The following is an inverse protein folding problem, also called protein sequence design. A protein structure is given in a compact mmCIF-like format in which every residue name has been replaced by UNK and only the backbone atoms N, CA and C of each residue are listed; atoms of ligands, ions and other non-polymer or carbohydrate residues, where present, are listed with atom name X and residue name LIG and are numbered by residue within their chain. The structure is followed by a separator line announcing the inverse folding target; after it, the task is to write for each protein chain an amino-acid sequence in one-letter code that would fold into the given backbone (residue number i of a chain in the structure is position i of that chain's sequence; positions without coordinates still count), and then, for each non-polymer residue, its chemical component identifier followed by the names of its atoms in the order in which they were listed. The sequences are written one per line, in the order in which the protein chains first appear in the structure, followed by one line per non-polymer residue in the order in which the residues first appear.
data_IF_538754801856
#
_entry.id   IF_538754801856
#
_cell.length_a   1.000
_cell.length_b   1.000
_cell.length_c   1.000
_cell.angle_alpha   90.00
_cell.angle_beta   90.00
_cell.angle_gamma   90.00
#
_symmetry.space_group_name_H-M   'P 1'
#
loop_
_entity.id
_entity.type
_entity.pdbx_description
1 polymer ?
#
# COMPACT_ATOMS: atom_id res chain seq x y z
N UNK A 1 13.50 7.70 13.52
CA UNK A 1 12.03 8.53 14.25
C UNK A 1 10.36 7.87 13.86
N UNK A 2 9.72 7.85 14.61
CA UNK A 2 8.72 7.07 14.74
C UNK A 2 7.58 8.33 14.38
N UNK A 3 6.32 8.16 13.55
CA UNK A 3 5.40 9.15 13.47
C UNK A 3 4.17 8.77 12.95
N UNK A 4 3.23 9.52 12.93
CA UNK A 4 1.70 8.94 12.40
C UNK A 4 1.54 10.99 11.86
N UNK A 5 0.78 10.51 10.71
CA UNK A 5 -0.22 11.62 10.16
C UNK A 5 -1.15 11.05 9.44
N UNK A 6 -2.19 12.08 9.04
CA UNK A 6 -3.47 11.42 7.91
C UNK A 6 -2.97 12.29 6.89
N UNK A 7 -3.31 11.36 5.66
CA UNK A 7 -3.06 12.42 4.20
C UNK A 7 -4.73 11.96 3.48
N UNK A 8 -4.54 12.84 2.92
CA UNK A 8 -6.23 13.10 2.15
C UNK A 8 -5.90 12.38 1.52
N UNK A 9 -7.26 10.86 1.28
CA UNK A 9 -8.00 10.16 -0.05
C UNK A 9 -9.19 11.09 -0.13
N UNK A 10 -10.13 11.36 0.54
CA UNK A 10 -10.93 11.92 0.20
C UNK A 10 -10.71 13.79 -0.34
N UNK A 11 -10.68 14.40 -0.91
CA UNK A 11 -10.70 15.96 -0.97
C UNK A 11 -11.90 15.97 -0.17
N UNK A 12 -11.25 17.02 0.89
CA UNK A 12 -11.85 17.50 2.39
C UNK A 12 -13.25 16.35 3.01
N UNK A 13 -13.11 15.21 2.67
CA UNK A 13 -13.77 14.31 2.81
C UNK A 13 -13.54 13.28 3.71
N UNK A 14 -12.20 12.85 3.56
CA UNK A 14 -11.78 11.69 3.90
C UNK A 14 -10.54 11.19 4.27
N UNK A 15 -9.33 10.51 5.02
CA UNK A 15 -8.06 10.45 4.73
C UNK A 15 -7.65 8.98 5.15
N UNK A 16 -6.48 8.53 5.26
CA UNK A 16 -5.86 7.16 5.54
C UNK A 16 -4.45 8.05 6.77
N UNK A 17 -4.56 7.17 7.37
CA UNK A 17 -4.16 7.05 8.10
C UNK A 17 -2.55 6.52 7.96
N UNK A 18 -1.78 6.78 8.14
CA UNK A 18 0.31 6.78 7.32
C UNK A 18 0.44 6.78 8.90
N UNK A 19 1.07 5.44 9.50
CA UNK A 19 2.14 5.26 10.83
C UNK A 19 3.64 4.60 9.89
N UNK A 20 4.75 5.40 10.58
CA UNK A 20 5.93 5.26 10.03
C UNK A 20 6.82 4.84 10.60
N UNK A 21 7.91 3.77 10.76
CA UNK A 21 8.92 3.63 11.66
C UNK A 21 10.13 3.32 10.29
N UNK A 22 11.67 3.31 10.70
CA UNK A 22 12.43 3.12 9.59
C UNK A 22 12.66 2.28 8.36
N UNK A 23 11.85 1.09 8.72
CA UNK A 23 11.83 -0.19 7.89
C UNK A 23 10.43 -0.26 8.15
N UNK A 24 9.29 -0.16 8.41
CA UNK A 24 7.44 -0.18 8.49
C UNK A 24 7.01 0.93 7.90
N UNK A 25 5.54 0.75 6.94
CA UNK A 25 5.30 1.52 6.54
C UNK A 25 3.59 0.82 6.98
N UNK A 26 2.70 1.74 7.69
CA UNK A 26 1.25 1.07 7.88
C UNK A 26 0.55 2.03 7.06
N UNK A 27 -0.47 1.83 6.65
CA UNK A 27 -1.60 2.40 5.88
C UNK A 27 -2.91 2.07 6.50
N UNK A 28 -3.73 2.58 6.77
CA UNK A 28 -4.80 2.25 7.47
C UNK A 28 -6.13 3.12 6.82
N UNK A 29 -7.44 2.17 6.34
CA UNK A 29 -8.62 2.78 6.09
C UNK A 29 -9.72 2.22 7.67
N UNK A 30 -10.79 2.61 7.39
CA UNK A 30 -11.63 2.22 8.28
C UNK A 30 -11.53 0.73 8.49
N UNK A 31 -11.56 0.02 7.13
CA UNK A 31 -12.36 -1.25 7.05
C UNK A 31 -10.79 -2.37 6.64
N UNK A 32 -9.64 -1.76 6.39
CA UNK A 32 -8.69 -2.64 6.12
C UNK A 32 -6.98 -1.66 6.56
N UNK A 33 -6.09 -2.35 7.17
CA UNK A 33 -4.74 -1.82 6.93
C UNK A 33 -3.77 -2.31 5.97
N UNK A 34 -3.13 -1.96 5.76
CA UNK A 34 -1.79 -2.51 4.87
C UNK A 34 -0.68 -2.30 5.54
N UNK A 35 0.33 -3.02 5.40
CA UNK A 35 1.93 -3.16 6.63
C UNK A 35 2.44 -3.46 5.42
N UNK A 36 3.93 -2.59 5.02
CA UNK A 36 4.84 -3.00 4.24
C UNK A 36 6.30 -2.91 4.83
N UNK A 37 7.05 -4.06 4.73
CA UNK A 37 7.88 -4.46 5.64
C UNK A 37 8.95 -5.15 4.28
N UNK A 38 10.28 -5.05 5.02
CA UNK A 38 11.28 -4.72 3.93
C UNK A 38 10.91 -6.17 3.02
N UNK A 39 11.05 -7.14 3.90
CA UNK A 39 10.67 -8.66 3.02
C UNK A 39 9.57 -9.47 3.08
N UNK A 40 8.15 -8.39 3.23
CA UNK A 40 6.72 -8.88 3.47
C UNK A 40 5.80 -7.66 3.37
N UNK A 41 4.70 -7.92 3.10
CA UNK A 41 3.71 -6.89 2.55
C UNK A 41 2.43 -7.75 3.53
N UNK A 42 1.70 -7.28 4.49
CA UNK A 42 0.10 -7.63 4.82
C UNK A 42 -0.68 -7.08 4.56
N UNK A 43 -1.92 -7.50 3.78
CA UNK A 43 -3.31 -6.68 3.91
C UNK A 43 -4.04 -7.75 4.93
N UNK A 44 -4.79 -6.49 5.94
CA UNK A 44 -5.35 -7.06 7.07
C UNK A 44 -6.74 -6.79 6.71
N UNK A 45 -7.71 -7.75 6.95
CA UNK A 45 -9.26 -8.00 6.67
C UNK A 45 -9.70 -7.52 5.01
N UNK A 46 -10.80 -7.57 5.01
CA UNK A 46 -11.29 -7.02 3.21
C UNK A 46 -10.70 -7.82 2.08
N UNK A 47 -9.43 -8.70 2.33
CA UNK A 47 -8.94 -9.77 0.57
C UNK A 47 -10.13 -10.71 0.11
N UNK A 48 -10.19 -10.51 -1.33
CA UNK A 48 -11.01 -11.21 -2.12
C UNK A 48 -10.43 -11.72 -2.79
N UNK A 49 -8.97 -11.25 -3.74
CA UNK A 49 -8.46 -12.22 -4.56
C UNK A 49 -7.10 -11.53 -4.86
N UNK A 50 -6.21 -12.60 -4.95
CA UNK A 50 -4.67 -12.08 -5.10
C UNK A 50 -3.90 -12.87 -6.53
N UNK A 51 -3.51 -12.11 -7.37
CA UNK A 51 -2.75 -12.74 -8.46
C UNK A 51 -1.39 -12.42 -8.74
N UNK A 52 -0.28 -13.39 -9.06
CA UNK A 52 0.74 -12.64 -9.40
C UNK A 52 1.09 -13.09 -10.79
N UNK A 53 1.58 -12.23 -11.57
CA UNK A 53 1.82 -11.77 -12.85
C UNK A 53 3.41 -11.92 -13.26
N UNK A 54 4.11 -12.07 -14.06
CA UNK A 54 5.48 -12.08 -14.55
C UNK A 54 5.54 -11.37 -16.06
N UNK A 55 5.74 -10.14 -16.27
CA UNK A 55 6.05 -9.43 -17.50
C UNK A 55 7.35 -8.87 -17.67
N UNK A 56 8.54 -9.30 -18.40
CA UNK A 56 9.62 -8.94 -18.79
C UNK A 56 10.51 -9.63 -17.45
N UNK A 57 11.56 -8.43 -16.74
CA UNK A 57 11.89 -8.77 -15.77
C UNK A 57 11.45 -8.12 -14.86
N UNK A 58 9.85 -7.78 -14.90
CA UNK A 58 9.17 -7.29 -13.83
C UNK A 58 8.13 -8.76 -13.09
N UNK A 59 7.89 -8.44 -11.74
CA UNK A 59 7.09 -9.59 -11.24
C UNK A 59 6.15 -8.40 -10.72
N UNK A 60 4.78 -8.60 -10.98
CA UNK A 60 3.60 -8.02 -10.54
C UNK A 60 2.92 -8.42 -9.44
N UNK A 61 2.31 -8.32 -8.59
CA UNK A 61 1.43 -8.68 -7.04
C UNK A 61 -0.19 -7.85 -6.81
N UNK A 62 -1.10 -8.25 -7.62
CA UNK A 62 -2.18 -7.33 -7.37
C UNK A 62 -3.15 -8.25 -6.26
N UNK A 63 -3.62 -7.36 -5.57
CA UNK A 63 -4.60 -7.73 -4.34
C UNK A 63 -5.95 -7.16 -4.34
N UNK A 64 -7.04 -7.73 -5.00
CA UNK A 64 -8.08 -7.67 -5.02
C UNK A 64 -9.09 -7.38 -3.76
N UNK A 65 -9.84 -6.16 -3.31
CA UNK A 65 -10.43 -6.04 -1.32
C UNK A 65 -11.63 -6.31 -2.01
N UNK A 66 -12.79 -7.09 -1.38
CA UNK A 66 -14.48 -7.24 -1.31
C UNK A 66 -14.89 -6.06 -1.41
N UNK A 67 -14.65 -5.32 -0.55
CA UNK A 67 -15.18 -3.75 -1.25
C UNK A 67 -13.94 -2.73 -0.99
N UNK A 68 -14.73 -1.81 -1.36
CA UNK A 68 -13.46 -0.52 -1.87
C UNK A 68 -13.49 -0.04 -0.05
N UNK A 69 -12.10 0.26 0.05
CA UNK A 69 -11.54 1.31 0.99
C UNK A 69 -12.35 2.43 1.77
N UNK A 70 -12.52 2.25 2.69
CA UNK A 70 -13.35 3.29 3.73
C UNK A 70 -12.31 4.48 4.20
N UNK A 71 -12.61 5.56 4.22
CA UNK A 71 -11.59 6.69 4.52
C UNK A 71 -11.83 7.00 5.86
N UNK A 72 -10.99 7.23 6.17
CA UNK A 72 -11.38 8.05 7.71
C UNK A 72 -11.82 8.80 8.27
N UNK A 73 -12.69 9.25 9.33
CA UNK A 73 -13.73 10.75 9.20
C UNK A 73 -12.47 11.91 9.88
N UNK A 74 -11.18 11.78 9.43
CA UNK A 74 -10.53 12.99 10.28
C UNK A 74 -9.62 14.00 8.96
N UNK A 75 -9.70 14.84 8.92
CA UNK A 75 -9.15 15.84 8.36
C UNK A 75 -7.64 15.53 8.15
N UNK A 76 -7.17 15.49 6.45
CA UNK A 76 -5.81 15.09 6.15
C UNK A 76 -4.97 15.80 5.59
N UNK A 77 -3.73 16.01 5.57
CA UNK A 77 -2.71 16.67 4.61
C UNK A 77 -3.00 16.29 3.03
N UNK A 78 -2.70 17.21 2.23
CA UNK A 78 -2.51 16.77 1.04
C UNK A 78 -1.55 16.47 0.69
N UNK A 79 -1.55 15.84 -0.17
CA UNK A 79 -0.12 15.23 -1.19
C UNK A 79 -0.25 16.01 -2.37
N UNK A 80 0.43 17.36 -3.01
CA UNK A 80 0.61 18.26 -3.86
C UNK A 80 2.02 17.68 -4.68
N UNK A 81 3.23 17.31 -4.30
CA UNK A 81 4.12 17.20 -4.34
C UNK A 81 4.52 15.57 -3.60
N UNK A 82 5.33 15.21 -4.06
CA UNK A 82 6.06 14.02 -3.79
C UNK A 82 6.21 14.00 -2.40
N UNK A 83 6.06 13.66 -1.33
CA UNK A 83 6.30 13.77 -0.04
C UNK A 83 7.28 12.34 0.11
N UNK A 84 7.98 12.90 1.13
CA UNK A 84 9.13 11.94 2.33
C UNK A 84 8.55 11.62 3.25
N UNK A 85 7.97 10.31 3.83
CA UNK A 85 7.51 10.28 5.10
C UNK A 85 8.73 8.63 6.16
N UNK A 86 9.03 9.15 6.91
CA UNK A 86 10.22 8.52 7.22
C UNK A 86 10.94 8.05 5.71
N UNK A 87 11.66 6.93 5.36
CA UNK A 87 12.62 6.33 4.06
C UNK A 87 11.43 6.63 2.86
N UNK A 88 9.96 6.28 3.61
CA UNK A 88 9.43 6.31 2.10
C UNK A 88 9.22 7.06 1.18
N UNK A 89 8.91 7.30 -0.05
CA UNK A 89 8.31 8.29 -1.04
C UNK A 89 6.97 8.13 -1.37
N UNK A 90 6.27 9.30 -0.98
CA UNK A 90 4.29 8.97 -1.26
C UNK A 90 4.25 9.74 -2.44
N UNK A 91 3.42 9.24 -3.44
CA UNK A 91 2.93 9.92 -4.58
C UNK A 91 1.34 10.03 -4.67
N UNK A 92 0.62 10.47 -4.77
CA UNK A 92 -0.98 10.72 -4.68
C UNK A 92 -1.50 11.39 -5.90
N UNK A 93 -2.01 10.59 -6.43
CA UNK A 93 -2.81 10.80 -8.07
C UNK A 93 -3.97 10.48 -7.97
N UNK A 94 -5.32 11.98 -7.85
CA UNK A 94 -6.45 12.08 -8.01
C UNK A 94 -6.84 12.38 -9.95
N UNK A 95 -7.56 11.15 -10.46
CA UNK A 95 -8.30 11.21 -11.38
C UNK A 95 -10.05 11.76 -11.46
N UNK A 96 -9.98 11.93 -10.28
CA UNK A 96 -11.53 12.17 -9.78
C UNK A 96 -12.78 11.03 -10.07
N UNK A 97 -12.51 10.09 -11.20
CA UNK A 97 -13.00 8.84 -11.14
C UNK A 97 -12.36 7.60 -10.24
N UNK A 98 -10.87 7.70 -10.45
CA UNK A 98 -9.99 7.06 -9.55
C UNK A 98 -8.65 8.07 -8.55
N UNK A 99 -8.60 7.03 -7.89
CA UNK A 99 -7.32 7.86 -6.68
C UNK A 99 -6.38 6.50 -6.66
N UNK A 100 -4.78 6.59 -6.52
CA UNK A 100 -4.45 6.20 -6.19
C UNK A 100 -2.77 6.74 -5.18
N UNK A 101 -2.43 6.05 -4.55
CA UNK A 101 -1.38 6.29 -3.95
C UNK A 101 -0.41 5.16 -4.18
N UNK A 102 0.73 5.83 -4.49
CA UNK A 102 2.04 5.36 -5.02
C UNK A 102 3.38 5.26 -3.69
N UNK A 103 3.98 4.30 -3.09
CA UNK A 103 4.51 4.05 -2.06
C UNK A 103 5.45 3.69 -2.44
N UNK A 104 6.86 4.64 -2.73
CA UNK A 104 8.06 4.00 -3.10
C UNK A 104 8.50 3.38 -2.05
N UNK A 105 9.81 2.21 -2.27
CA UNK A 105 10.12 1.79 -0.76
C UNK A 105 11.17 2.18 -0.95
N UNK A 106 11.85 2.17 0.21
CA UNK A 106 13.06 2.15 0.66
C UNK A 106 14.44 1.16 -0.01
N UNK A 107 15.80 0.80 -0.22
CA UNK A 107 16.77 0.03 -1.24
C UNK A 107 16.62 -1.39 -0.52
N UNK A 108 16.85 -0.82 1.11
CA UNK A 108 16.19 -2.61 1.75
C UNK A 108 15.20 -3.35 1.84
N UNK A 109 13.88 -3.07 0.95
CA UNK A 109 13.00 -3.32 0.56
C UNK A 109 13.20 -4.70 -0.49
N UNK A 110 12.90 -5.75 -0.55
CA UNK A 110 12.37 -6.50 -2.25
C UNK A 110 12.03 -6.33 -2.68
N UNK A 111 10.52 -5.02 -2.78
CA UNK A 111 10.00 -4.88 -3.88
C UNK A 111 10.17 -3.21 -3.66
N UNK A 112 9.74 -2.87 -4.92
CA UNK A 112 10.49 -1.08 -5.57
C UNK A 112 9.25 -0.57 -5.05
N UNK A 113 8.02 -0.69 -5.44
CA UNK A 113 7.25 0.23 -4.78
C UNK A 113 5.66 -1.01 -4.90
N UNK A 114 4.82 0.42 -4.21
CA UNK A 114 3.49 -0.40 -4.14
C UNK A 114 2.37 0.76 -4.52
N UNK A 115 1.44 0.34 -5.05
CA UNK A 115 0.06 1.14 -5.43
C UNK A 115 -1.17 0.73 -4.88
N UNK A 116 -1.71 1.43 -4.11
CA UNK A 116 -3.11 1.17 -3.61
C UNK A 116 -3.83 2.68 -4.20
N UNK A 117 -5.18 1.76 -4.55
CA UNK A 117 -6.20 2.41 -5.42
C UNK A 117 -7.24 1.98 -4.26
N UNK A 118 -8.66 2.63 -4.86
CA UNK A 118 -9.96 2.44 -3.90
C UNK A 118 -10.41 0.42 -4.12
N UNK A 119 -10.17 -0.08 -4.65
CA UNK A 119 -10.41 -1.23 -4.75
C UNK A 119 -9.31 -2.06 -4.59
N UNK A 120 -7.77 -2.21 -4.26
CA UNK A 120 -6.66 -3.21 -3.64
C UNK A 120 -5.55 -2.22 -3.87
N UNK A 121 -4.61 -3.02 -4.35
CA UNK A 121 -3.29 -3.10 -4.27
C UNK A 121 -2.46 -3.77 -5.08
N UNK A 122 -1.64 -3.01 -5.77
CA UNK A 122 -0.65 -3.49 -6.72
C UNK A 122 0.76 -3.45 -6.27
N UNK A 123 1.77 -4.52 -6.14
CA UNK A 123 3.14 -4.05 -5.35
C UNK A 123 3.84 -4.64 -6.96
N UNK A 124 4.99 -4.53 -7.29
CA UNK A 124 6.19 -4.23 -8.12
C UNK A 124 7.04 -4.81 -7.61
N UNK A 125 7.96 -6.17 -7.76
CA UNK A 125 9.34 -6.67 -7.79
C UNK A 125 9.97 -7.47 -9.01
N UNK A 126 11.33 -7.58 -8.58
CA UNK A 126 11.89 -8.24 -9.88
C UNK A 126 11.43 -9.22 -9.92
N UNK A 127 11.81 -10.04 -11.09
CA UNK A 127 11.00 -11.03 -11.43
C UNK A 127 11.84 -12.77 -11.24
N UNK A 128 12.98 -12.11 -10.72
CA UNK A 128 13.93 -12.82 -9.84
C UNK A 128 13.64 -13.15 -8.59
N UNK A 129 12.75 -12.38 -7.52
CA UNK A 129 12.87 -12.58 -6.59
C UNK A 129 11.45 -14.03 -6.30
N UNK A 130 11.93 -14.75 -5.35
CA UNK A 130 10.41 -15.16 -4.98
C UNK A 130 9.38 -14.93 -3.61
N UNK A 131 8.29 -14.98 -4.79
CA UNK A 131 7.35 -14.58 -3.70
C UNK A 131 5.98 -15.53 -3.48
N UNK A 132 5.74 -15.60 -1.96
CA UNK A 132 5.20 -16.47 -1.31
C UNK A 132 3.74 -16.33 -0.73
N UNK A 133 2.85 -16.68 -0.39
CA UNK A 133 1.54 -16.28 -0.21
C UNK A 133 0.66 -17.10 1.05
N UNK A 134 1.02 -16.48 2.31
CA UNK A 134 0.01 -17.19 3.24
C UNK A 134 -1.68 -16.65 3.31
N UNK A 135 -2.66 -17.06 3.62
CA UNK A 135 -3.90 -16.64 3.86
C UNK A 135 -4.28 -17.01 4.63
N UNK A 136 -4.68 -16.28 5.72
CA UNK A 136 -5.63 -16.38 7.35
C UNK A 136 -6.72 -15.36 7.48
N UNK A 137 -7.75 -16.19 7.02
CA UNK A 137 -9.43 -15.33 6.86
C UNK A 137 -9.09 -14.35 5.74
N UNK A 138 -9.61 -13.71 6.13
CA UNK A 138 -10.03 -12.21 4.90
C UNK A 138 -8.56 -11.57 4.85
N UNK A 139 -7.49 -12.07 4.87
CA UNK A 139 -6.03 -11.21 5.35
C UNK A 139 -5.11 -12.42 4.70
N UNK A 140 -4.36 -11.31 3.99
CA UNK A 140 -3.25 -12.07 3.31
C UNK A 140 -1.82 -11.62 3.72
N UNK A 141 -1.07 -12.22 3.94
CA UNK A 141 0.82 -12.25 3.69
C UNK A 141 1.03 -12.59 2.62
N UNK A 142 2.51 -11.51 1.99
CA UNK A 142 2.82 -11.76 0.58
C UNK A 142 4.44 -11.72 1.12
N UNK A 143 5.07 -12.92 1.34
CA UNK A 143 6.60 -13.05 1.48
C UNK A 143 7.52 -12.74 0.36
N UNK A 144 8.54 -12.04 0.00
CA UNK A 144 9.27 -11.83 -0.79
C UNK A 144 10.70 -12.12 -0.50
N UNK A 145 11.17 -13.24 -1.59
CA UNK A 145 13.07 -14.05 -0.95
C UNK A 145 14.14 -13.33 -2.03
#
# INVERSE_FOLDING_TARGET
MSGKLYVEWIPKRGSLMVTFKPYELTIAFKNIVFMFLPREARVSNNVKEYRGSKYGRKRYICVKLSSSVIPISAKGEPIVKPRIIGNFELRYTNLDFLRFLTIITPGAFLYNYAILFDEGLCIETSANKEVYFEEIKDSLTIYFV
#
